data_IF_506214414054
#
_entry.id   IF_506214414054
#
_cell.length_a   1.000
_cell.length_b   1.000
_cell.length_c   1.000
_cell.angle_alpha   90.00
_cell.angle_beta   90.00
_cell.angle_gamma   90.00
#
_symmetry.space_group_name_H-M   'P 1'
#
loop_
_entity.id
_entity.type
_entity.pdbx_description
1 polymer ?
#
# COMPACT_ATOMS: atom_id res chain seq x y z
N UNK A 1 1.50 7.79 5.76
CA UNK A 1 0.31 7.11 5.54
C UNK A 1 0.95 5.54 5.39
N UNK A 2 0.00 4.51 5.98
CA UNK A 2 -0.02 3.42 5.68
C UNK A 2 -0.69 2.21 4.74
N UNK A 3 0.23 1.35 3.94
CA UNK A 3 -0.26 1.23 2.89
C UNK A 3 -0.29 -0.55 2.70
N UNK A 4 -1.42 -1.42 2.42
CA UNK A 4 -0.85 -2.91 2.45
C UNK A 4 -1.01 -3.67 0.94
N UNK A 5 -0.49 -4.58 0.58
CA UNK A 5 -0.27 -4.78 -0.71
C UNK A 5 -0.34 -6.51 -0.18
N UNK A 6 -1.25 -7.02 -1.96
CA UNK A 6 -1.05 -8.38 -1.93
C UNK A 6 -2.81 -8.92 -1.23
N UNK A 7 -3.15 -8.12 -0.31
CA UNK A 7 -4.40 -8.87 0.48
C UNK A 7 -5.87 -9.12 -0.27
N UNK A 8 -6.31 -9.16 0.32
CA UNK A 8 -6.29 -10.14 1.60
C UNK A 8 -6.05 -11.33 1.48
N UNK A 9 -5.42 -12.21 2.70
CA UNK A 9 -5.52 -13.53 3.08
C UNK A 9 -6.42 -14.26 2.55
N UNK A 10 -6.28 -15.61 1.75
CA UNK A 10 -6.98 -16.42 2.33
C UNK A 10 -7.25 -17.50 3.13
N UNK A 11 -6.69 -16.98 4.10
CA UNK A 11 -6.57 -18.73 4.92
C UNK A 11 -7.45 -18.44 6.08
N UNK A 12 -8.22 -19.35 6.41
CA UNK A 12 -9.11 -20.32 7.27
C UNK A 12 -9.02 -20.33 8.49
N UNK A 13 -7.76 -20.42 8.77
CA UNK A 13 -6.92 -20.55 10.38
C UNK A 13 -6.14 -19.43 10.58
N UNK A 14 -5.02 -19.06 11.40
CA UNK A 14 -4.12 -17.61 11.46
C UNK A 14 -4.49 -16.87 9.98
N UNK A 15 -4.84 -15.58 10.55
CA UNK A 15 -5.36 -14.96 9.49
C UNK A 15 -4.20 -13.51 9.21
N UNK A 16 -3.34 -13.43 8.18
CA UNK A 16 -2.82 -12.43 8.49
C UNK A 16 -3.45 -10.86 8.29
N UNK A 17 -4.01 -10.97 7.49
CA UNK A 17 -4.93 -9.22 7.45
C UNK A 17 -5.75 -9.09 8.49
N UNK A 18 -6.68 -10.68 9.37
CA UNK A 18 -7.24 -10.10 10.44
C UNK A 18 -6.29 -9.13 11.66
N UNK A 19 -4.69 -10.11 11.57
CA UNK A 19 -3.86 -9.44 12.42
C UNK A 19 -3.70 -7.99 12.29
N UNK A 20 -3.46 -8.15 11.10
CA UNK A 20 -3.15 -6.81 10.70
C UNK A 20 -4.28 -5.47 11.02
N UNK A 21 -5.67 -6.08 10.54
CA UNK A 21 -6.85 -4.99 10.78
C UNK A 21 -7.18 -4.98 12.77
N UNK A 22 -6.75 -5.81 13.76
CA UNK A 22 -7.15 -5.67 14.54
C UNK A 22 -5.76 -5.05 15.21
N UNK A 23 -4.84 -4.77 14.87
CA UNK A 23 -3.93 -4.01 15.16
C UNK A 23 -3.69 -2.60 15.30
N UNK A 24 -4.63 -2.61 13.10
CA UNK A 24 -4.29 -0.96 12.87
C UNK A 24 -5.51 -0.49 14.12
N UNK A 25 -6.07 -1.28 14.33
CA UNK A 25 -7.89 -0.94 15.48
C UNK A 25 -6.78 -0.34 16.40
N UNK A 26 -6.36 -1.33 16.79
CA UNK A 26 -6.26 -1.18 18.50
C UNK A 26 -4.20 -1.32 18.80
N UNK A 27 -3.25 -0.65 19.21
CA UNK A 27 -2.18 -0.55 19.06
C UNK A 27 -1.11 0.22 20.27
N UNK A 28 -0.17 -0.02 20.93
CA UNK A 28 0.53 0.74 21.79
C UNK A 28 0.73 2.30 21.73
N UNK A 29 0.96 2.30 19.49
CA UNK A 29 1.48 3.22 19.37
C UNK A 29 0.46 4.57 18.76
N UNK A 30 -0.46 4.08 18.67
CA UNK A 30 -1.91 5.29 18.01
C UNK A 30 -3.10 3.96 17.82
N UNK A 31 -4.20 4.32 18.25
CA UNK A 31 -5.37 3.74 18.50
C UNK A 31 -5.73 4.02 17.19
N UNK A 32 -6.92 3.16 16.35
CA UNK A 32 -7.82 3.27 15.25
C UNK A 32 -7.17 4.03 14.14
N UNK A 33 -6.27 3.43 13.57
CA UNK A 33 -4.81 3.87 12.16
C UNK A 33 -6.15 3.42 11.47
N UNK A 34 -6.18 4.24 10.25
CA UNK A 34 -6.48 3.95 8.83
C UNK A 34 -5.30 3.56 8.04
N UNK A 35 -5.63 2.85 7.48
CA UNK A 35 -4.16 2.67 5.71
C UNK A 35 -4.71 2.17 4.62
N UNK A 36 -4.12 2.13 3.31
CA UNK A 36 -4.85 1.29 2.88
C UNK A 36 -4.70 0.16 1.90
N UNK A 37 -5.24 -0.31 1.47
CA UNK A 37 -5.73 -2.04 1.37
C UNK A 37 -5.46 -1.69 0.02
N UNK A 38 -4.19 -2.39 -1.16
CA UNK A 38 -4.53 -2.76 -2.38
C UNK A 38 -4.41 -3.96 -2.81
N UNK A 39 -5.69 -4.34 -3.26
CA UNK A 39 -6.79 -5.83 -3.11
C UNK A 39 -6.09 -6.53 -4.24
N UNK A 40 -5.68 -7.80 -4.33
CA UNK A 40 -6.40 -8.38 -5.19
C UNK A 40 -7.81 -9.21 -5.29
N UNK A 41 -8.33 -8.92 -5.86
CA UNK A 41 -10.10 -8.72 -5.72
C UNK A 41 -10.27 -10.45 -6.43
N UNK A 42 -9.79 -10.84 -7.47
CA UNK A 42 -9.67 -12.30 -7.77
C UNK A 42 -8.70 -13.27 -7.08
N UNK A 43 -7.82 -13.00 -6.36
CA UNK A 43 -6.83 -14.27 -6.38
C UNK A 43 -7.25 -15.29 -5.84
N UNK A 44 -6.87 -16.47 -6.26
CA UNK A 44 -7.03 -17.85 -5.75
C UNK A 44 -6.96 -17.76 -4.84
N UNK A 45 -6.04 -17.06 -3.58
CA UNK A 45 -6.21 -17.59 -2.25
C UNK A 45 -5.86 -16.33 -1.80
N UNK A 46 -6.74 -15.54 -2.03
CA UNK A 46 -7.72 -14.10 -1.46
C UNK A 46 -8.67 -14.12 -1.84
N UNK A 47 -8.95 -12.70 -2.52
CA UNK A 47 -10.19 -11.90 -2.46
C UNK A 47 -10.94 -12.45 -3.66
N UNK A 48 -10.74 -14.12 -4.11
CA UNK A 48 -11.13 -14.74 -5.06
C UNK A 48 -12.29 -15.61 -4.25
N UNK A 49 -11.90 -15.95 -2.73
CA UNK A 49 -12.28 -16.93 -1.72
C UNK A 49 -13.61 -16.09 -1.14
N UNK A 50 -14.56 -16.98 -0.68
CA UNK A 50 -15.60 -15.80 0.17
C UNK A 50 -14.56 -15.41 1.74
N UNK A 51 -13.70 -15.65 2.10
CA UNK A 51 -13.28 -15.39 3.21
C UNK A 51 -12.22 -13.67 3.00
N UNK A 52 -11.73 -13.83 1.82
CA UNK A 52 -10.85 -12.53 1.15
C UNK A 52 -11.82 -11.30 1.15
N UNK A 53 -13.14 -12.21 0.07
CA UNK A 53 -14.32 -10.90 -0.53
C UNK A 53 -15.06 -10.58 1.34
N UNK A 54 -14.90 -11.53 2.20
CA UNK A 54 -15.40 -10.84 3.71
C UNK A 54 -14.48 -10.09 4.49
N UNK A 55 -12.56 -10.17 4.34
CA UNK A 55 -11.98 -9.58 4.46
C UNK A 55 -11.92 -8.20 3.68
N UNK A 56 -12.11 -7.83 2.62
CA UNK A 56 -12.34 -6.71 2.02
C UNK A 56 -13.60 -5.88 2.33
N UNK A 57 -14.53 -6.47 2.91
CA UNK A 57 -15.55 -6.03 3.28
C UNK A 57 -15.51 -5.33 4.66
N UNK A 58 -14.51 -6.35 5.38
CA UNK A 58 -14.32 -5.97 6.66
C UNK A 58 -13.06 -4.72 6.92
N UNK A 59 -12.48 -4.83 6.02
CA UNK A 59 -11.47 -3.34 5.53
C UNK A 59 -12.02 -2.18 5.27
N UNK A 60 -12.81 -2.20 4.73
CA UNK A 60 -14.06 -1.08 4.00
C UNK A 60 -15.14 -0.13 5.23
N UNK A 61 -15.50 -1.16 5.87
CA UNK A 61 -16.37 -1.19 7.27
C UNK A 61 -15.75 -0.83 8.45
N UNK A 62 -14.06 -1.28 8.43
CA UNK A 62 -13.41 -0.73 10.12
C UNK A 62 -13.02 0.77 8.97
N UNK A 63 -13.55 1.87 7.59
CA UNK A 63 -13.28 2.60 7.74
C UNK A 63 -11.41 3.18 7.13
N UNK A 64 -11.06 2.18 6.04
CA UNK A 64 -9.65 2.05 5.56
C UNK A 64 -9.97 2.37 4.17
N UNK A 65 -9.08 2.83 3.36
CA UNK A 65 -9.49 2.90 1.94
C UNK A 65 -9.56 1.56 1.08
N UNK A 66 -9.80 1.12 0.52
CA UNK A 66 -9.64 0.00 -0.30
C UNK A 66 -9.64 0.09 -1.67
N UNK A 67 -8.54 -0.27 -2.06
CA UNK A 67 -7.76 -0.04 -4.01
C UNK A 67 -7.65 -0.96 -4.48
N UNK A 68 -7.55 -0.87 -5.92
CA UNK A 68 -7.08 -1.73 -6.42
C UNK A 68 -5.43 -2.78 -6.85
N UNK A 69 -5.24 -3.74 -6.29
CA UNK A 69 -4.00 -4.10 -7.14
C UNK A 69 -4.16 -4.53 -8.12
N UNK A 70 -5.23 -5.90 -8.33
CA UNK A 70 -5.28 -6.73 -9.61
C UNK A 70 -6.36 -7.43 -9.64
N UNK A 71 -7.24 -8.13 -10.09
CA UNK A 71 -8.13 -8.71 -10.27
C UNK A 71 -7.98 -10.43 -11.09
N UNK A 72 -6.48 -10.74 -11.04
CA UNK A 72 -6.45 -12.00 -11.72
C UNK A 72 -6.00 -12.81 -10.38
N UNK A 73 -6.29 -14.13 -10.89
CA UNK A 73 -6.07 -15.11 -10.30
C UNK A 73 -4.88 -15.05 -9.57
N UNK A 74 -3.42 -14.98 -10.18
CA UNK A 74 -2.16 -14.89 -9.46
C UNK A 74 -1.39 -14.09 -9.68
N UNK A 75 -1.90 -12.53 -9.53
CA UNK A 75 -0.94 -11.50 -9.38
C UNK A 75 -0.63 -11.47 -10.22
N UNK A 76 -1.02 -11.13 -11.77
CA UNK A 76 -0.21 -11.16 -13.01
C UNK A 76 0.16 -9.59 -13.03
N UNK A 77 1.27 -9.36 -13.64
CA UNK A 77 2.29 -8.06 -13.95
C UNK A 77 1.26 -7.26 -15.09
N UNK A 78 0.66 -6.13 -14.87
CA UNK A 78 0.04 -5.20 -15.75
C UNK A 78 1.15 -4.68 -16.92
N UNK A 79 1.62 -4.87 -16.79
CA UNK A 79 2.81 -4.20 -17.70
C UNK A 79 3.07 -4.92 -18.96
N UNK A 80 2.90 -6.26 -18.64
CA UNK A 80 3.10 -7.58 -19.88
C UNK A 80 1.21 -7.97 -20.10
N UNK A 81 0.57 -7.41 -19.98
CA UNK A 81 -0.79 -7.34 -20.35
C UNK A 81 -1.01 -7.10 -21.70
N UNK A 82 -1.80 -7.35 -22.34
CA UNK A 82 -2.35 -6.76 -24.34
C UNK A 82 -3.30 -5.60 -22.92
N UNK A 83 -3.37 -4.33 -24.52
CA UNK A 83 -4.34 -3.68 -23.89
C UNK A 83 -5.79 -4.23 -23.76
N UNK A 84 -6.41 -4.87 -24.41
CA UNK A 84 -7.65 -5.63 -24.07
C UNK A 84 -7.24 -6.22 -22.93
N UNK A 85 -6.25 -7.03 -22.49
CA UNK A 85 -6.62 -7.86 -21.59
C UNK A 85 -6.40 -6.88 -20.00
N UNK A 86 -5.78 -5.80 -20.45
CA UNK A 86 -5.56 -4.94 -19.06
C UNK A 86 -6.63 -4.25 -18.56
N UNK A 87 -7.73 -3.53 -19.79
CA UNK A 87 -8.59 -3.10 -19.50
C UNK A 87 -10.01 -4.15 -19.22
N UNK A 88 -10.15 -5.07 -19.09
CA UNK A 88 -11.01 -5.97 -19.39
C UNK A 88 -10.55 -6.74 -17.77
N UNK A 89 -9.33 -6.15 -17.19
CA UNK A 89 -9.07 -6.63 -15.93
C UNK A 89 -9.23 -5.80 -14.85
N UNK A 90 -8.96 -4.27 -15.41
CA UNK A 90 -9.19 -3.28 -14.62
C UNK A 90 -11.22 -3.23 -14.28
N UNK A 91 -11.47 -3.02 -15.31
CA UNK A 91 -13.16 -3.36 -15.33
C UNK A 91 -13.92 -4.17 -14.13
N UNK A 92 -13.35 -5.43 -14.47
CA UNK A 92 -13.89 -6.57 -13.81
C UNK A 92 -13.02 -6.12 -12.12
N UNK A 93 -11.75 -5.81 -11.84
CA UNK A 93 -11.81 -5.35 -10.40
C UNK A 93 -12.61 -4.33 -9.72
N UNK A 94 -12.66 -3.15 -11.05
CA UNK A 94 -13.15 -1.80 -10.34
C UNK A 94 -14.72 -2.36 -9.88
N UNK A 95 -15.26 -3.05 -10.97
CA UNK A 95 -16.87 -3.46 -10.43
C UNK A 95 -16.88 -4.70 -9.29
N UNK A 96 -16.03 -5.49 -8.96
CA UNK A 96 -15.52 -6.80 -7.88
C UNK A 96 -15.63 -5.39 -6.57
N UNK A 97 -14.92 -4.27 -6.92
CA UNK A 97 -14.78 -3.49 -5.34
C UNK A 97 -16.21 -2.79 -5.04
N UNK A 98 -16.40 -2.44 -6.16
CA UNK A 98 -18.13 -1.50 -6.32
C UNK A 98 -18.95 -2.56 -5.77
N UNK A 99 -19.25 -3.96 -6.03
CA UNK A 99 -19.99 -4.82 -5.30
C UNK A 99 -19.50 -5.06 -3.74
N UNK A 100 -18.62 -5.20 -3.40
CA UNK A 100 -17.95 -5.20 -2.40
C UNK A 100 -18.36 -4.61 -1.28
N UNK A 101 -18.01 -2.99 -1.47
CA UNK A 101 -17.77 -2.62 -0.76
C UNK A 101 -18.75 -1.01 -1.35
N UNK A 102 -19.84 -0.84 -2.27
CA UNK A 102 -20.91 0.15 -2.44
C UNK A 102 -20.05 1.10 -2.88
N UNK A 103 -18.91 1.15 -3.05
CA UNK A 103 -18.02 2.31 -3.86
C UNK A 103 -16.96 2.11 -4.89
N UNK A 104 -16.67 2.72 -6.20
CA UNK A 104 -15.83 2.42 -7.18
C UNK A 104 -14.38 2.82 -6.15
N UNK A 105 -13.30 1.66 -6.53
CA UNK A 105 -12.04 2.53 -5.68
C UNK A 105 -12.03 3.49 -6.52
N UNK A 106 -10.68 4.66 -6.26
CA UNK A 106 -9.68 5.75 -6.77
C UNK A 106 -8.72 5.30 -7.07
N UNK A 107 -7.88 4.45 -6.31
CA UNK A 107 -6.64 4.24 -6.18
C UNK A 107 -6.32 3.05 -6.92
N UNK A 108 -4.88 2.78 -7.69
CA UNK A 108 -4.92 1.28 -7.96
C UNK A 108 -2.99 1.51 -7.47
N UNK A 109 -2.54 0.36 -7.40
CA UNK A 109 -1.36 0.08 -7.41
C UNK A 109 -0.73 -1.26 -8.32
N UNK A 110 -0.05 -1.00 -9.23
CA UNK A 110 0.63 -1.86 -10.07
C UNK A 110 1.37 -3.33 -9.01
N UNK A 111 1.06 -4.41 -9.31
CA UNK A 111 1.98 -5.79 -8.68
C UNK A 111 3.36 -5.10 -9.62
N UNK A 112 3.71 -5.51 -8.66
CA UNK A 112 5.81 -5.51 -9.08
C UNK A 112 6.07 -3.66 -8.82
N UNK A 113 5.06 -2.64 -8.79
CA UNK A 113 5.66 -1.63 -9.08
C UNK A 113 5.87 -1.29 -10.31
N UNK A 114 5.25 -2.18 -11.51
CA UNK A 114 6.06 -2.15 -12.45
C UNK A 114 4.54 -2.01 -13.66
N UNK A 115 4.84 -0.40 -14.74
CA UNK A 115 4.26 0.29 -15.23
C UNK A 115 4.98 0.93 -16.03
N UNK A 116 4.06 1.33 -17.57
CA UNK A 116 4.60 2.26 -18.22
C UNK A 116 3.74 2.94 -19.05
N UNK A 117 3.73 4.04 -19.63
CA UNK A 117 2.76 5.37 -20.09
C UNK A 117 1.34 4.52 -20.55
N UNK A 118 1.29 3.57 -20.98
CA UNK A 118 0.14 2.79 -21.95
C UNK A 118 -0.34 2.02 -20.84
N UNK A 119 0.20 1.51 -19.51
CA UNK A 119 -0.45 0.52 -18.23
C UNK A 119 -0.61 2.17 -17.61
N UNK A 120 0.16 3.23 -17.20
CA UNK A 120 -0.79 4.56 -16.47
C UNK A 120 -1.81 5.05 -16.97
N UNK A 121 -1.72 4.82 -18.47
CA UNK A 121 -3.28 5.53 -19.21
C UNK A 121 -4.55 4.39 -19.21
N UNK A 122 -4.08 3.18 -18.82
CA UNK A 122 -5.17 2.60 -18.98
C UNK A 122 -5.60 2.49 -17.39
N UNK A 123 -5.09 2.95 -16.29
CA UNK A 123 -5.74 3.11 -15.54
C UNK A 123 -6.89 4.31 -15.27
N UNK A 124 -6.31 5.56 -15.76
CA UNK A 124 -7.12 6.51 -16.47
C UNK A 124 -7.99 6.02 -16.42
N UNK A 125 -8.22 5.65 -17.85
CA UNK A 125 -9.51 5.11 -18.45
C UNK A 125 -10.61 4.84 -17.26
N UNK A 126 -10.18 4.29 -16.35
CA UNK A 126 -11.11 3.42 -15.67
C UNK A 126 -10.88 4.37 -14.19
N UNK A 127 -10.74 5.30 -14.20
CA UNK A 127 -10.96 6.38 -13.35
C UNK A 127 -10.00 6.26 -11.88
N UNK A 128 -9.27 5.29 -11.97
CA UNK A 128 -7.94 4.90 -11.34
C UNK A 128 -7.07 5.64 -11.00
N UNK A 129 -6.25 6.33 -10.07
CA UNK A 129 -5.14 7.08 -10.25
C UNK A 129 -3.70 5.89 -9.47
N UNK A 130 -2.30 5.89 -9.86
CA UNK A 130 -1.62 5.22 -9.27
C UNK A 130 -0.78 5.73 -7.93
N UNK A 131 -0.94 5.64 -7.23
CA UNK A 131 -0.29 5.81 -5.85
C UNK A 131 1.18 4.41 -5.67
N UNK A 132 2.36 4.72 -5.88
CA UNK A 132 3.57 3.92 -5.30
C UNK A 132 3.88 4.25 -4.16
N UNK A 133 5.05 4.61 -3.57
CA UNK A 133 5.63 4.11 -1.96
C UNK A 133 6.66 4.67 -2.46
N UNK A 134 6.99 5.65 -0.88
CA UNK A 134 8.64 5.64 -0.82
C UNK A 134 9.13 4.99 -0.11
N UNK A 135 8.42 4.34 0.86
CA UNK A 135 9.27 2.98 2.05
C UNK A 135 8.92 1.91 1.60
N UNK A 136 9.48 1.25 1.87
CA UNK A 136 9.26 -0.86 0.91
C UNK A 136 9.67 -1.56 2.66
N UNK A 137 8.90 -2.08 3.06
CA UNK A 137 9.18 -2.40 4.64
C UNK A 137 10.53 -3.91 4.20
N UNK A 138 10.34 -4.63 2.76
CA UNK A 138 10.98 -5.52 2.11
C UNK A 138 10.76 -6.71 2.80
N UNK A 139 9.28 -6.80 3.18
CA UNK A 139 8.31 -7.63 3.51
C UNK A 139 7.94 -8.60 2.73
N UNK A 140 8.26 -8.44 1.44
CA UNK A 140 7.84 -9.51 0.38
C UNK A 140 8.88 -10.62 0.17
N UNK A 141 10.12 -10.64 0.96
CA UNK A 141 11.20 -11.61 1.00
C UNK A 141 11.23 -12.49 2.13
N UNK A 142 10.47 -14.07 2.07
CA UNK A 142 10.37 -14.44 3.26
C UNK A 142 11.44 -15.68 3.37
N UNK A 143 12.42 -15.20 3.13
CA UNK A 143 14.12 -16.03 3.50
C UNK A 143 14.95 -15.48 4.26
N UNK A 144 15.23 -16.12 5.76
CA UNK A 144 16.62 -15.71 6.30
C UNK A 144 15.97 -15.04 7.63
N UNK A 145 16.98 -14.81 8.59
CA UNK A 145 16.92 -14.82 9.93
C UNK A 145 16.40 -13.47 10.26
N UNK A 146 15.38 -13.20 10.80
CA UNK A 146 14.52 -11.49 10.90
C UNK A 146 14.76 -10.93 12.57
N UNK A 147 16.58 -10.56 12.76
CA UNK A 147 16.74 -9.67 13.70
C UNK A 147 16.35 -8.62 13.41
N UNK A 148 15.93 -7.66 14.58
CA UNK A 148 15.84 -6.52 14.58
C UNK A 148 16.35 -5.40 13.99
N UNK A 149 17.70 -5.39 13.71
CA UNK A 149 18.56 -4.50 13.40
C UNK A 149 18.77 -4.01 11.32
N UNK A 150 18.44 -4.92 10.79
CA UNK A 150 18.03 -5.37 9.72
C UNK A 150 17.13 -4.12 9.11
N UNK A 151 15.37 -4.62 10.06
CA UNK A 151 14.33 -3.95 9.71
C UNK A 151 14.85 -2.54 9.97
N UNK A 152 15.36 -1.90 11.15
CA UNK A 152 15.44 -0.31 11.30
C UNK A 152 16.80 -0.01 9.94
N UNK A 153 17.90 -0.51 10.36
CA UNK A 153 18.67 -0.30 9.24
C UNK A 153 17.86 0.01 7.69
N UNK A 154 17.12 -0.79 7.53
CA UNK A 154 15.93 -0.77 6.21
C UNK A 154 15.33 1.02 5.99
N UNK A 155 14.82 0.85 6.94
CA UNK A 155 13.47 1.84 7.31
C UNK A 155 14.72 3.38 7.74
N UNK A 156 15.88 2.88 8.37
CA UNK A 156 16.33 4.20 8.70
C UNK A 156 17.01 4.68 7.21
N UNK A 157 17.14 4.48 6.07
CA UNK A 157 17.90 4.04 4.69
C UNK A 157 17.23 4.97 4.07
N UNK A 158 15.83 4.47 4.35
CA UNK A 158 14.68 5.30 3.01
C UNK A 158 14.05 6.38 3.69
N UNK A 159 13.99 6.88 5.06
CA UNK A 159 13.62 7.49 5.88
C UNK A 159 14.44 8.64 5.53
N UNK A 160 15.67 8.65 5.42
CA UNK A 160 16.81 9.64 5.12
C UNK A 160 16.63 9.94 3.77
N UNK A 161 16.62 8.67 2.72
CA UNK A 161 16.14 9.00 1.72
C UNK A 161 14.94 10.27 1.51
N UNK A 162 13.95 9.74 1.68
CA UNK A 162 13.00 10.59 2.01
C UNK A 162 12.80 12.00 2.36
N UNK A 163 13.87 12.21 3.91
CA UNK A 163 13.72 13.41 4.17
C UNK A 163 14.38 14.48 3.10
N UNK A 164 15.51 13.70 2.56
CA UNK A 164 16.30 14.57 1.57
C UNK A 164 15.11 14.80 0.18
N UNK A 165 14.18 14.80 -0.38
CA UNK A 165 13.53 14.66 -0.98
C UNK A 165 12.32 15.46 -0.57
N UNK A 166 11.65 15.58 0.73
CA UNK A 166 11.43 16.59 1.42
C UNK A 166 11.84 17.49 1.97
N UNK A 167 13.07 17.60 2.06
CA UNK A 167 13.65 19.24 2.50
C UNK A 167 14.29 19.72 0.46
N UNK A 168 13.83 19.07 -0.45
CA UNK A 168 13.98 19.76 -1.40
C UNK A 168 13.11 20.30 -2.07
N UNK A 169 11.44 19.97 -1.29
CA UNK A 169 10.31 20.35 -1.69
C UNK A 169 9.96 19.44 -2.51
N UNK A 170 10.09 18.44 -2.75
CA UNK A 170 9.83 17.37 -3.70
C UNK A 170 8.77 16.53 -3.38
N UNK A 171 7.62 17.21 -2.36
CA UNK A 171 6.85 16.26 -2.03
C UNK A 171 5.63 16.83 -1.46
N UNK A 172 4.69 16.53 -1.88
CA UNK A 172 3.51 17.19 -1.91
C UNK A 172 3.15 17.58 -0.12
N UNK A 173 2.10 18.60 -0.14
CA UNK A 173 1.99 19.07 1.41
C UNK A 173 0.49 18.83 1.45
N UNK A 174 -0.31 18.13 2.22
CA UNK A 174 -1.57 17.86 2.48
C UNK A 174 -2.06 18.26 3.63
N UNK A 175 -3.21 18.87 4.13
CA UNK A 175 -3.65 19.30 5.34
C UNK A 175 -3.02 19.73 6.14
N UNK A 176 -1.77 20.33 5.99
CA UNK A 176 -0.49 20.75 6.59
C UNK A 176 0.26 19.57 7.39
N UNK A 177 0.30 18.59 6.87
CA UNK A 177 1.45 17.94 6.35
C UNK A 177 1.71 17.16 5.48
N UNK A 178 3.12 16.36 5.22
CA UNK A 178 3.52 15.74 4.16
C UNK A 178 3.74 14.59 4.10
N UNK A 179 2.51 13.67 3.44
CA UNK A 179 2.08 12.12 3.60
C UNK A 179 3.47 11.67 3.19
N UNK A 180 4.13 10.73 3.90
CA UNK A 180 4.94 9.87 3.33
C UNK A 180 4.31 8.64 3.69
N UNK A 181 4.42 7.86 2.23
CA UNK A 181 4.02 6.29 1.45
C UNK A 181 4.74 5.58 2.10
N UNK A 182 4.16 4.38 3.19
CA UNK A 182 4.80 3.51 3.31
C UNK A 182 4.21 1.98 3.56
N UNK A 183 4.30 1.34 2.68
CA UNK A 183 4.17 0.01 2.27
C UNK A 183 4.69 -1.20 2.76
N UNK A 184 3.69 -2.14 3.15
CA UNK A 184 3.56 -3.95 4.13
C UNK A 184 2.87 -4.35 2.86
N UNK A 185 2.90 -5.80 3.41
CA UNK A 185 1.96 -6.70 2.65
C UNK A 185 1.21 -7.43 4.05
N UNK A 186 0.37 -7.40 3.99
CA UNK A 186 -0.79 -8.05 4.87
C UNK A 186 -1.22 -9.52 4.97
N UNK A 187 -0.10 -10.07 3.72
CA UNK A 187 -0.48 -11.40 3.84
C UNK A 187 0.31 -12.34 4.53
N UNK A 188 1.56 -11.07 4.92
CA UNK A 188 2.94 -11.68 5.29
C UNK A 188 2.49 -11.93 6.50
N UNK A 189 2.81 -12.85 7.20
CA UNK A 189 2.51 -13.69 8.76
C UNK A 189 3.69 -13.02 9.49
N UNK A 190 4.67 -12.38 8.89
CA UNK A 190 5.90 -11.58 10.05
C UNK A 190 5.46 -10.26 10.52
N UNK A 191 5.01 -9.75 9.01
CA UNK A 191 4.70 -8.38 8.87
C UNK A 191 3.27 -8.19 9.81
N UNK A 192 2.17 -9.59 9.91
CA UNK A 192 1.36 -8.93 10.88
C UNK A 192 0.99 -9.20 12.05
N UNK A 193 2.05 -10.01 12.81
CA UNK A 193 2.96 -10.31 14.06
C UNK A 193 3.75 -9.30 14.32
N UNK A 194 4.19 -8.37 13.50
CA UNK A 194 5.25 -7.36 14.09
C UNK A 194 5.14 -6.07 14.18
N UNK A 195 3.80 -5.95 13.03
CA UNK A 195 3.63 -4.16 12.53
C UNK A 195 3.67 -3.23 14.01
N UNK A 196 3.27 -3.63 14.69
CA UNK A 196 3.27 -2.52 15.99
C UNK A 196 4.90 -1.94 16.04
N UNK A 197 5.41 -3.50 15.79
CA UNK A 197 7.26 -2.86 15.98
C UNK A 197 7.70 -2.02 14.88
N UNK A 198 6.82 -2.20 13.66
CA UNK A 198 7.05 -1.37 13.01
C UNK A 198 6.86 0.13 13.05
N UNK A 199 5.53 -0.23 13.62
CA UNK A 199 5.13 1.28 13.95
C UNK A 199 6.13 2.22 14.66
N UNK A 200 6.38 1.69 15.58
CA UNK A 200 7.64 2.07 16.95
C UNK A 200 8.89 1.89 16.30
N UNK A 201 9.14 1.38 15.14
CA UNK A 201 10.30 1.62 14.30
C UNK A 201 10.50 3.02 13.52
N UNK A 202 9.08 3.15 12.63
CA UNK A 202 8.84 4.36 11.82
C UNK A 202 9.07 5.82 12.44
N UNK A 203 8.94 5.42 13.81
CA UNK A 203 8.57 7.10 14.69
C UNK A 203 10.07 7.08 15.17
N UNK A 204 10.57 6.57 16.14
CA UNK A 204 12.20 5.98 16.06
C UNK A 204 13.55 6.43 15.64
N UNK A 205 13.08 5.92 14.26
CA UNK A 205 13.66 6.60 13.33
C UNK A 205 13.61 7.92 12.34
N UNK A 206 12.48 8.37 12.98
CA UNK A 206 12.03 9.93 12.04
C UNK A 206 12.47 10.79 13.41
N UNK A 207 12.44 10.44 14.62
CA UNK A 207 13.01 11.01 15.57
C UNK A 207 14.67 10.77 15.64
N UNK A 208 15.24 9.75 15.19
CA UNK A 208 16.81 9.81 14.99
C UNK A 208 17.15 10.96 13.93
N UNK A 209 16.52 10.73 12.75
CA UNK A 209 16.65 11.94 11.56
C UNK A 209 16.16 13.29 11.62
N UNK A 210 15.48 13.64 13.29
CA UNK A 210 14.93 15.18 12.88
C UNK A 210 14.40 15.34 12.34
N UNK A 211 13.33 14.68 11.71
CA UNK A 211 11.97 14.40 10.87
C UNK A 211 10.99 14.66 11.85
N UNK A 212 10.01 16.14 11.35
CA UNK A 212 8.91 16.45 12.69
C UNK A 212 8.14 15.66 11.86
N UNK A 213 7.42 14.67 13.05
CA UNK A 213 6.47 14.25 12.98
C UNK A 213 4.58 14.66 13.25
N UNK A 214 3.44 14.78 12.62
CA UNK A 214 2.44 15.31 13.00
C UNK A 214 1.98 14.88 14.26
N UNK A 215 1.29 16.08 15.01
CA UNK A 215 0.36 15.11 16.06
C UNK A 215 -0.44 13.90 16.42
N UNK A 216 -0.79 13.48 14.94
CA UNK A 216 -1.38 12.27 14.57
C UNK A 216 -0.29 11.67 14.17
N UNK A 217 1.28 10.61 14.14
CA UNK A 217 1.94 10.12 13.30
C UNK A 217 1.11 9.39 12.17
N UNK A 218 -0.14 8.68 12.28
CA UNK A 218 -0.59 8.23 11.51
C UNK A 218 -2.12 8.18 11.03
N UNK A 219 -2.74 8.48 10.18
CA UNK A 219 -4.01 8.84 9.68
C UNK A 219 -4.90 8.10 10.75
N UNK A 220 -6.39 8.50 11.29
CA UNK A 220 -7.59 7.66 12.04
C UNK A 220 -8.93 8.40 11.23
N UNK A 221 -8.66 9.10 10.01
CA UNK A 221 -9.94 9.10 9.49
C UNK A 221 -9.73 8.88 7.75
N UNK A 222 -10.95 7.59 7.15
CA UNK A 222 -10.61 7.09 5.87
C UNK A 222 -10.63 8.39 4.86
N UNK A 223 -11.21 9.66 4.96
CA UNK A 223 -11.45 10.52 4.18
C UNK A 223 -10.09 11.21 3.89
N UNK A 224 -9.39 11.78 5.23
CA UNK A 224 -8.13 12.22 5.40
C UNK A 224 -7.22 11.39 4.01
N UNK A 225 -7.03 10.48 4.63
CA UNK A 225 -6.31 9.24 4.15
C UNK A 225 -6.63 9.24 2.75
N UNK A 226 -7.60 8.85 2.50
CA UNK A 226 -7.93 8.89 0.84
C UNK A 226 -7.78 10.13 0.04
N UNK A 227 -7.63 11.78 0.54
CA UNK A 227 -7.47 12.58 -0.48
C UNK A 227 -5.84 12.94 0.19
N UNK A 228 -5.17 12.25 1.12
CA UNK A 228 -3.80 12.28 1.13
C UNK A 228 -3.64 11.34 0.10
N UNK A 229 -3.85 10.26 -0.24
CA UNK A 229 -3.41 8.69 -0.83
C UNK A 229 -3.39 9.86 -2.41
N UNK A 230 -4.65 10.59 -3.04
CA UNK A 230 -5.02 10.89 -4.30
C UNK A 230 -3.81 12.09 -4.79
N UNK A 231 -3.57 12.80 -3.40
CA UNK A 231 -2.77 14.02 -4.00
C UNK A 231 -1.51 13.41 -4.28
N UNK A 232 -0.95 12.73 -3.81
CA UNK A 232 0.62 11.44 -3.55
C UNK A 232 0.78 10.60 -5.01
N UNK A 233 -0.57 10.53 -5.94
CA UNK A 233 -0.43 9.83 -7.18
C UNK A 233 0.44 10.44 -7.65
N UNK A 234 0.88 9.82 -9.09
CA UNK A 234 2.02 9.78 -9.93
C UNK A 234 1.35 9.97 -11.10
N UNK A 235 0.92 11.44 -11.82
CA UNK A 235 0.13 12.08 -12.60
C UNK A 235 0.72 11.57 -14.00
N UNK A 236 1.79 11.49 -14.48
CA UNK A 236 2.29 11.58 -15.62
C UNK A 236 3.66 10.11 -15.44
N UNK A 237 3.45 9.46 -17.09
CA UNK A 237 4.67 8.76 -16.93
C UNK A 237 6.27 9.09 -16.79
N UNK A 238 6.38 10.48 -16.93
CA UNK A 238 7.92 11.42 -17.32
C UNK A 238 7.74 11.48 -15.80
N UNK A 239 7.19 11.27 -14.51
CA UNK A 239 7.93 11.83 -12.83
C UNK A 239 8.80 10.53 -12.65
N UNK A 240 9.02 9.94 -13.63
CA UNK A 240 10.20 8.90 -12.92
C UNK A 240 10.39 8.80 -11.35
N UNK A 241 9.26 8.45 -10.52
CA UNK A 241 9.31 8.37 -9.34
C UNK A 241 10.14 7.74 -8.99
N UNK A 242 11.00 7.90 -7.86
CA UNK A 242 12.32 7.08 -7.26
C UNK A 242 11.93 5.70 -6.40
N UNK A 243 11.39 4.58 -6.96
CA UNK A 243 11.26 3.26 -6.48
C UNK A 243 12.05 2.64 -5.39
N UNK A 244 11.94 1.89 -4.43
CA UNK A 244 12.47 1.54 -3.35
C UNK A 244 13.70 0.10 -3.65
N UNK A 245 14.69 0.69 -3.73
CA UNK A 245 16.36 -0.69 -3.89
C UNK A 245 15.73 -1.38 -5.81
N UNK A 246 16.20 -2.50 -5.75
CA UNK A 246 16.27 -2.88 -7.20
C UNK A 246 15.37 -2.46 -7.71
N UNK A 247 13.90 -2.18 -7.49
CA UNK A 247 12.31 -2.35 -8.31
C UNK A 247 12.66 -0.73 -8.96
N UNK A 248 13.60 0.35 -8.49
CA UNK A 248 14.30 1.28 -9.28
C UNK A 248 15.03 1.40 -10.67
N UNK A 249 16.09 0.13 -10.13
CA UNK A 249 17.21 0.21 -11.41
C UNK A 249 16.11 -1.21 -12.15
N UNK A 250 15.16 -1.84 -12.49
CA UNK A 250 14.68 -2.78 -13.53
C UNK A 250 13.33 -1.76 -13.85
N UNK A 251 13.02 -0.91 -13.39
CA UNK A 251 12.26 0.00 -13.90
C UNK A 251 12.32 1.37 -14.27
N UNK A 252 13.64 1.62 -14.47
CA UNK A 252 14.09 2.47 -15.53
C UNK A 252 14.14 2.09 -16.86
#
# INVERSE_FOLDING_TARGET
MLTFDDGPSGSSGDNATVRVLDTLARNAVQDGIKAVFFTQTRHWHGGGTAIGRALIRREHEAGHVVALHSATATHANHRFMSAEELDATLGRGVDDLRTLTGRAPMLVRPPFWAYDAATLDGYHRHGLHMLLTDLNANDGKIWGVNFSWHKRSNMLRMLAETRKRWAAGAMHMVDGATPVVVTFHDVNSYTARNLEVYLQILLDVARELDIPVAGKPFYDDGGALERAALASTVRSAAEHPQLPGLWNWLWQ
#
